data_IF_223234676970
#
_entry.id   IF_223234676970
#
_cell.length_a   1.000
_cell.length_b   1.000
_cell.length_c   1.000
_cell.angle_alpha   90.00
_cell.angle_beta   90.00
_cell.angle_gamma   90.00
#
_symmetry.space_group_name_H-M   'P 1'
#
loop_
_entity.id
_entity.type
_entity.pdbx_description
1 polymer ?
#
# COMPACT_ATOMS: atom_id res chain seq x y z
N UNK A 1 6.12 -20.96 17.74
CA UNK A 1 5.94 -20.64 16.30
C UNK A 1 6.20 -19.08 16.30
N UNK A 2 6.93 -18.21 15.82
CA UNK A 2 6.84 -16.80 15.22
C UNK A 2 6.54 -16.66 13.59
N UNK A 3 5.67 -16.01 13.06
CA UNK A 3 5.63 -15.82 11.69
C UNK A 3 7.35 -15.00 11.87
N UNK A 4 7.67 -15.74 10.86
CA UNK A 4 9.61 -15.09 10.00
C UNK A 4 8.70 -14.73 8.86
N UNK A 5 8.34 -13.33 9.32
CA UNK A 5 8.71 -12.44 8.30
C UNK A 5 9.32 -12.29 6.64
N UNK A 6 9.31 -12.89 5.90
CA UNK A 6 10.19 -13.23 4.73
C UNK A 6 10.36 -11.97 4.20
N UNK A 7 11.63 -11.10 4.51
CA UNK A 7 12.47 -10.07 3.88
C UNK A 7 12.26 -10.50 2.16
N UNK A 8 11.48 -11.16 1.41
CA UNK A 8 11.97 -12.02 0.44
C UNK A 8 10.20 -11.70 -1.03
N UNK A 9 9.68 -11.22 -0.42
CA UNK A 9 8.20 -11.20 -1.44
C UNK A 9 8.63 -9.84 -1.72
N UNK A 10 9.69 -9.16 -2.98
CA UNK A 10 9.57 -8.05 -3.58
C UNK A 10 8.93 -7.68 -4.28
N UNK A 11 7.93 -8.66 -4.65
CA UNK A 11 7.00 -8.63 -5.55
C UNK A 11 5.64 -9.39 -5.58
N UNK A 12 4.66 -8.38 -5.47
CA UNK A 12 3.38 -8.58 -5.84
C UNK A 12 2.44 -8.53 -6.79
N UNK A 13 1.39 -9.52 -6.52
CA UNK A 13 0.17 -9.19 -7.82
C UNK A 13 -0.54 -8.20 -7.21
N UNK A 14 -1.67 -7.57 -8.24
CA UNK A 14 -1.91 -6.65 -7.67
C UNK A 14 -3.20 -7.29 -6.96
N UNK A 15 -3.83 -8.28 -6.95
CA UNK A 15 -5.04 -9.38 -5.98
C UNK A 15 -4.51 -9.61 -4.83
N UNK A 16 -3.10 -9.92 -4.83
CA UNK A 16 -2.34 -9.86 -3.61
C UNK A 16 -2.34 -8.40 -2.62
N UNK A 17 -1.72 -7.36 -3.27
CA UNK A 17 -1.99 -6.07 -3.07
C UNK A 17 -2.78 -5.69 -2.08
N UNK A 18 -4.23 -5.74 -3.12
CA UNK A 18 -5.35 -5.66 -2.41
C UNK A 18 -5.91 -6.38 -1.50
N UNK A 19 -5.76 -7.70 -1.23
CA UNK A 19 -6.10 -8.54 0.07
C UNK A 19 -4.96 -7.98 1.25
N UNK A 20 -3.92 -7.67 1.12
CA UNK A 20 -2.51 -7.18 2.04
C UNK A 20 -3.21 -5.76 2.99
N UNK A 21 -3.54 -4.92 1.36
CA UNK A 21 -3.83 -3.41 2.16
C UNK A 21 -4.98 -3.11 2.35
N UNK A 22 -6.39 -4.21 1.76
CA UNK A 22 -7.51 -3.61 2.29
C UNK A 22 -8.66 -2.68 1.16
N UNK A 23 -7.30 -2.16 0.27
CA UNK A 23 -8.08 -1.45 -0.93
C UNK A 23 -8.58 -2.15 -2.53
N UNK A 24 -9.47 -2.16 -2.69
CA UNK A 24 -10.05 -2.81 -4.03
C UNK A 24 -9.13 -2.96 -5.07
N UNK A 25 -8.94 -3.98 -5.73
CA UNK A 25 -8.13 -4.15 -6.95
C UNK A 25 -8.54 -2.99 -8.31
N UNK A 26 -9.25 -2.61 -8.10
CA UNK A 26 -10.13 -1.29 -9.13
C UNK A 26 -9.11 0.29 -8.50
N UNK A 27 -9.34 0.13 -7.21
CA UNK A 27 -8.33 1.44 -6.52
C UNK A 27 -6.78 1.38 -7.38
N UNK A 28 -5.96 0.11 -6.73
CA UNK A 28 -5.02 -0.01 -7.02
C UNK A 28 -4.64 -0.13 -8.65
N UNK A 29 -5.27 -0.46 -9.69
CA UNK A 29 -5.37 -0.16 -11.22
C UNK A 29 -5.34 1.69 -11.12
N UNK A 30 -6.65 2.04 -10.98
CA UNK A 30 -6.93 3.39 -11.22
C UNK A 30 -5.30 4.68 -10.33
N UNK A 31 -4.86 3.82 -9.36
CA UNK A 31 -3.14 4.32 -9.01
C UNK A 31 -2.50 4.35 -10.17
N UNK A 32 -2.16 3.22 -10.74
CA UNK A 32 -1.38 2.88 -11.63
C UNK A 32 -1.79 3.20 -12.81
N UNK A 33 -2.80 3.87 -13.69
CA UNK A 33 -2.94 4.69 -14.64
C UNK A 33 -2.77 5.86 -14.01
N UNK A 34 -2.64 6.93 -13.20
CA UNK A 34 -2.76 8.11 -13.24
C UNK A 34 -1.03 8.01 -12.81
N UNK A 35 -0.33 6.86 -12.54
CA UNK A 35 1.03 7.05 -12.58
C UNK A 35 1.76 7.31 -11.00
N UNK A 36 0.42 6.94 -9.85
CA UNK A 36 0.76 7.39 -8.78
C UNK A 36 1.22 6.03 -8.01
N UNK A 37 1.15 5.04 -8.60
CA UNK A 37 1.54 3.34 -8.16
C UNK A 37 2.74 3.15 -9.33
N UNK A 38 3.84 2.98 -8.66
CA UNK A 38 5.01 1.86 -9.71
C UNK A 38 4.61 0.81 -10.18
N UNK A 39 4.09 0.37 -11.46
CA UNK A 39 3.99 -0.78 -11.85
C UNK A 39 4.85 -1.73 -12.72
N UNK A 40 4.98 -3.26 -12.86
CA UNK A 40 6.04 -4.01 -13.70
C UNK A 40 5.49 -4.56 -14.81
N UNK A 41 5.63 -4.70 -15.72
CA UNK A 41 5.38 -5.53 -16.63
C UNK A 41 6.65 -6.56 -16.94
N UNK A 42 6.73 -7.69 -17.37
CA UNK A 42 7.99 -8.67 -17.80
C UNK A 42 7.56 -8.57 -19.74
N UNK A 43 6.49 -8.04 -20.13
CA UNK A 43 6.20 -7.98 -21.49
C UNK A 43 5.54 -6.83 -21.94
N UNK A 44 5.46 -5.85 -22.78
CA UNK A 44 4.83 -5.30 -23.27
C UNK A 44 3.67 -5.61 -24.53
N UNK A 45 3.17 -7.00 -24.12
CA UNK A 45 2.23 -7.66 -24.72
C UNK A 45 1.11 -7.56 -23.81
N UNK A 46 -0.34 -7.23 -24.63
CA UNK A 46 -1.20 -6.88 -24.11
C UNK A 46 -1.83 -8.44 -23.32
N UNK A 47 -2.44 -8.25 -22.13
CA UNK A 47 -2.59 -9.05 -20.88
C UNK A 47 -1.56 -9.65 -20.18
N UNK A 48 0.04 -8.83 -20.35
CA UNK A 48 1.13 -9.11 -19.62
C UNK A 48 0.60 -8.98 -18.18
N UNK A 49 1.47 -9.92 -16.84
CA UNK A 49 0.78 -9.90 -15.79
C UNK A 49 1.73 -8.60 -15.00
N UNK A 50 0.99 -8.00 -14.17
CA UNK A 50 1.48 -6.40 -13.66
C UNK A 50 1.91 -7.12 -12.22
N UNK A 51 2.99 -6.85 -11.87
CA UNK A 51 3.73 -6.22 -10.46
C UNK A 51 3.76 -5.10 -10.58
N UNK A 52 3.68 -5.45 -8.60
CA UNK A 52 3.86 -4.15 -7.89
C UNK A 52 5.32 -4.58 -7.01
N UNK A 53 5.76 -3.38 -6.39
CA UNK A 53 6.79 -3.63 -5.44
C UNK A 53 6.07 -3.47 -3.85
N UNK A 54 6.37 -4.54 -3.12
CA UNK A 54 6.09 -4.08 -1.79
C UNK A 54 5.97 -3.10 -1.32
N UNK A 55 7.40 -2.61 -1.11
CA UNK A 55 8.04 -1.18 -0.92
C UNK A 55 7.28 0.05 -1.44
N UNK A 56 6.79 0.09 -2.58
CA UNK A 56 6.28 1.17 -3.57
C UNK A 56 4.78 0.87 -2.82
N UNK A 57 3.60 -0.16 -2.58
CA UNK A 57 2.54 -0.26 -2.44
C UNK A 57 2.42 0.62 -0.83
N UNK A 58 3.60 0.00 0.10
CA UNK A 58 3.47 0.67 1.18
C UNK A 58 4.27 2.20 1.54
N UNK A 59 5.04 2.29 0.36
CA UNK A 59 5.44 4.00 0.40
C UNK A 59 3.82 4.80 0.09
N UNK A 60 3.03 4.25 -0.45
CA UNK A 60 1.49 5.23 -0.75
C UNK A 60 0.66 5.48 0.70
N UNK A 61 1.29 4.91 1.41
CA UNK A 61 0.92 5.36 2.59
C UNK A 61 1.18 6.27 3.48
N UNK A 62 0.91 7.44 4.18
CA UNK A 62 1.43 8.47 4.84
C UNK A 62 0.93 8.00 6.43
N UNK A 63 1.60 8.12 7.18
CA UNK A 63 1.76 7.53 8.31
C UNK A 63 0.81 9.32 9.24
N UNK A 64 -0.32 8.83 9.38
CA UNK A 64 -1.10 9.77 10.12
C UNK A 64 -0.72 10.09 11.07
N UNK A 65 -0.05 10.62 11.82
CA UNK A 65 0.29 11.67 12.83
C UNK A 65 -0.63 12.18 13.65
N UNK A 66 -1.73 12.01 14.60
CA UNK A 66 -2.55 12.56 15.22
C UNK A 66 -1.90 13.59 15.50
N UNK A 67 -1.85 15.04 15.40
CA UNK A 67 -1.46 16.43 16.10
C UNK A 67 -2.31 16.67 16.83
N UNK A 68 -2.24 16.38 18.27
CA UNK A 68 -2.63 16.53 19.28
C UNK A 68 -3.73 17.07 19.80
N UNK A 69 -4.32 15.42 20.35
CA UNK A 69 -5.62 16.34 20.80
C UNK A 69 -5.66 17.13 22.13
N UNK A 70 -5.67 18.39 22.30
CA UNK A 70 -5.14 19.34 23.30
C UNK A 70 -6.99 19.36 23.80
N UNK A 71 -6.57 18.43 24.60
CA UNK A 71 -8.10 18.65 25.93
C UNK A 71 -7.34 18.97 26.89
N UNK A 72 -6.89 20.51 27.13
CA UNK A 72 -7.03 21.46 28.18
C UNK A 72 -8.40 21.62 28.85
N UNK A 73 -9.09 20.76 29.44
CA UNK A 73 -10.00 20.90 30.75
C UNK A 73 -9.03 21.59 31.81
N UNK A 74 -8.92 22.84 32.49
CA UNK A 74 -8.16 22.59 33.28
C UNK A 74 -9.39 23.38 34.55
N UNK A 75 -9.04 22.70 35.75
CA UNK A 75 -9.58 23.18 36.81
C UNK A 75 -11.26 23.70 37.06
N UNK A 76 -11.77 22.97 38.47
CA UNK A 76 -12.99 23.52 38.94
C UNK A 76 -12.91 22.21 40.22
N UNK A 77 -11.88 22.73 41.44
CA UNK A 77 -12.19 23.45 42.46
C UNK A 77 -13.81 22.46 43.21
#
# INVERSE_FOLDING_TARGET
MAPTTSAGEQWESIPQAAKRTGYSTWTLRELISEGRLPAYRLSNKPKSHIRLKVSDVDAMFSAMIPIEVYGTNSAGA
#
